data_IF_878570145935
#
_entry.id   IF_878570145935
#
_cell.length_a   1.000
_cell.length_b   1.000
_cell.length_c   1.000
_cell.angle_alpha   90.00
_cell.angle_beta   90.00
_cell.angle_gamma   90.00
#
_symmetry.space_group_name_H-M   'P 1'
#
loop_
_entity.id
_entity.type
_entity.pdbx_description
1 polymer ?
#
# COMPACT_ATOMS: atom_id res chain seq x y z
N UNK A 1 8.91 11.22 4.98
CA UNK A 1 7.99 10.78 3.66
C UNK A 1 7.27 10.48 3.75
N UNK A 2 6.19 9.85 4.27
CA UNK A 2 4.55 9.57 4.36
C UNK A 2 4.06 11.21 4.18
N UNK A 3 4.45 11.95 5.13
CA UNK A 3 3.62 13.64 4.87
C UNK A 3 4.28 13.94 3.28
N UNK A 4 5.14 13.74 2.50
CA UNK A 4 5.72 14.16 1.46
C UNK A 4 4.05 13.46 0.32
N UNK A 5 3.92 11.99 0.30
CA UNK A 5 2.80 11.64 0.04
C UNK A 5 1.47 11.77 0.13
N UNK A 6 1.21 12.12 1.46
CA UNK A 6 0.46 12.78 1.64
C UNK A 6 -0.30 14.41 0.81
N UNK A 7 0.79 15.42 1.06
CA UNK A 7 1.11 16.14 0.38
C UNK A 7 0.86 16.07 -1.11
N UNK A 8 1.46 14.86 -2.39
CA UNK A 8 1.36 14.34 -3.26
C UNK A 8 -0.43 14.01 -3.56
N UNK A 9 -1.06 13.58 -2.64
CA UNK A 9 -2.30 13.00 -3.01
C UNK A 9 -3.13 14.35 -2.34
N UNK A 10 -2.96 15.32 -1.75
CA UNK A 10 -3.61 16.28 -1.64
C UNK A 10 -3.24 17.29 -3.19
N UNK A 11 -2.57 17.35 -3.43
CA UNK A 11 -2.32 17.70 -5.18
C UNK A 11 -2.93 17.19 -6.05
N UNK A 12 -3.14 15.67 -5.87
CA UNK A 12 -3.65 14.66 -7.07
C UNK A 12 -5.40 15.16 -6.81
N UNK A 13 -5.73 15.55 -5.52
CA UNK A 13 -6.64 15.68 -5.25
C UNK A 13 -7.52 17.24 -5.87
N UNK A 14 -6.54 18.04 -5.60
CA UNK A 14 -6.72 19.63 -5.89
C UNK A 14 -6.69 19.79 -7.76
N UNK A 15 -6.08 18.73 -8.22
CA UNK A 15 -5.80 18.97 -9.78
C UNK A 15 -7.03 17.93 -10.66
N UNK A 16 -7.63 16.87 -9.62
CA UNK A 16 -8.03 15.74 -10.26
C UNK A 16 -8.82 16.22 -11.90
N UNK A 17 -10.06 17.06 -11.30
CA UNK A 17 -10.47 17.61 -12.61
C UNK A 17 -10.23 18.16 -13.87
N UNK A 18 -8.83 18.78 -13.55
CA UNK A 18 -8.19 19.35 -15.07
C UNK A 18 -7.56 18.63 -15.56
N UNK A 19 -7.41 16.73 -14.78
CA UNK A 19 -6.94 15.79 -15.93
C UNK A 19 -7.76 14.55 -16.08
N UNK A 20 -9.39 15.31 -15.89
CA UNK A 20 -10.68 14.42 -16.02
C UNK A 20 -10.55 13.20 -15.23
N UNK A 21 -9.99 13.18 -13.70
CA UNK A 21 -10.33 12.33 -13.08
C UNK A 21 -11.01 13.02 -11.77
N UNK A 22 -11.96 12.19 -10.54
CA UNK A 22 -13.25 12.42 -9.33
C UNK A 22 -11.74 12.48 -8.42
N UNK A 23 -12.30 13.18 -7.81
CA UNK A 23 -10.95 14.11 -6.23
C UNK A 23 -12.06 12.79 -5.55
N UNK A 24 -13.13 12.84 -5.48
CA UNK A 24 -13.67 11.40 -4.29
C UNK A 24 -13.69 9.93 -4.79
N UNK A 25 -12.32 9.88 -5.86
CA UNK A 25 -12.63 8.52 -6.05
C UNK A 25 -11.28 7.86 -6.52
N UNK A 26 -10.44 8.32 -5.04
CA UNK A 26 -8.82 8.46 -5.53
C UNK A 26 -7.76 6.67 -4.91
N UNK A 27 -7.23 5.87 -5.90
CA UNK A 27 -6.52 4.92 -4.94
C UNK A 27 -5.43 5.23 -4.94
N UNK A 28 -4.84 4.46 -4.17
CA UNK A 28 -3.36 4.66 -3.74
C UNK A 28 -2.31 3.41 -4.46
N UNK A 29 -1.31 3.70 -4.52
CA UNK A 29 -0.72 2.02 -5.38
C UNK A 29 0.89 2.48 -5.22
N UNK A 30 1.29 1.68 -4.38
CA UNK A 30 2.87 1.48 -3.94
C UNK A 30 3.53 0.16 -3.96
N UNK A 31 4.69 0.03 -4.62
CA UNK A 31 5.61 -0.51 -4.75
C UNK A 31 6.93 -0.91 -3.42
N UNK A 32 7.22 -1.83 -2.60
CA UNK A 32 8.35 -2.14 -1.92
C UNK A 32 8.20 -0.90 -1.00
N UNK A 33 8.59 -0.08 -0.35
CA UNK A 33 8.63 1.37 0.20
C UNK A 33 7.84 1.75 -0.13
N UNK A 34 7.35 2.22 -1.25
CA UNK A 34 5.89 3.22 -1.74
C UNK A 34 5.14 2.38 -1.39
N UNK A 35 4.73 0.82 -1.43
CA UNK A 35 3.50 0.04 -0.87
C UNK A 35 3.39 0.84 0.57
N UNK A 36 4.70 0.53 1.58
CA UNK A 36 4.71 1.34 2.94
C UNK A 36 4.22 2.84 3.07
N UNK A 37 4.51 3.52 2.28
CA UNK A 37 3.78 4.90 2.59
C UNK A 37 2.12 4.99 2.36
N UNK A 38 2.25 4.28 1.00
CA UNK A 38 0.17 3.69 0.73
C UNK A 38 -0.53 3.63 1.79
N UNK A 39 0.47 2.32 2.61
CA UNK A 39 -0.31 1.52 3.72
C UNK A 39 -0.46 2.46 4.94
N UNK A 40 0.64 3.02 5.01
CA UNK A 40 0.56 3.99 6.25
C UNK A 40 -0.42 5.58 6.00
N UNK A 41 -0.42 5.83 4.90
CA UNK A 41 -1.58 7.46 4.26
C UNK A 41 -3.09 6.41 4.28
N UNK A 42 -3.34 5.40 4.31
CA UNK A 42 -4.44 4.71 4.32
C UNK A 42 -4.93 4.15 5.86
N UNK A 43 -3.96 3.80 6.32
CA UNK A 43 -4.25 3.10 7.72
C UNK A 43 -4.39 4.25 8.60
N UNK A 44 -3.04 4.94 8.85
CA UNK A 44 -2.83 6.24 9.41
C UNK A 44 -3.56 7.06 9.27
N UNK A 45 -4.78 7.71 9.49
CA UNK A 45 -5.63 8.80 9.19
C UNK A 45 -4.71 10.14 9.35
N UNK A 46 -3.97 10.12 10.27
CA UNK A 46 -3.41 11.59 10.20
C UNK A 46 -2.73 12.09 9.36
N UNK A 47 -1.92 11.48 8.64
CA UNK A 47 -1.31 11.99 7.21
C UNK A 47 -2.06 12.37 5.83
N UNK A 48 -2.85 11.98 5.88
CA UNK A 48 -4.12 12.72 4.94
C UNK A 48 -5.14 13.51 5.82
N UNK A 49 -5.50 13.86 6.95
CA UNK A 49 -6.23 14.74 7.66
C UNK A 49 -5.14 15.72 7.84
N UNK A 50 -3.76 15.81 8.08
CA UNK A 50 -3.01 16.79 8.35
C UNK A 50 -2.73 17.38 6.85
N UNK A 51 -2.56 16.64 5.93
CA UNK A 51 -2.49 17.39 4.68
C UNK A 51 -3.89 18.31 3.79
N UNK A 52 -5.00 18.10 5.11
CA UNK A 52 -6.15 18.79 4.38
C UNK A 52 -6.91 17.64 3.61
N UNK A 53 -6.49 16.35 3.69
CA UNK A 53 -7.55 15.53 2.59
C UNK A 53 -8.26 14.89 3.26
N UNK A 54 -9.49 14.44 2.82
CA UNK A 54 -10.86 13.70 3.48
C UNK A 54 -10.12 12.10 3.52
N UNK A 55 -9.99 11.73 4.21
CA UNK A 55 -9.59 10.05 4.28
C UNK A 55 -10.86 9.35 3.67
N UNK A 56 -11.96 9.54 3.24
CA UNK A 56 -13.09 9.55 2.53
C UNK A 56 -13.15 9.25 0.96
N UNK A 57 -12.42 10.25 0.82
CA UNK A 57 -11.76 10.03 -0.79
C UNK A 57 -10.83 9.35 -1.42
N UNK A 58 -10.26 8.82 -0.28
CA UNK A 58 -10.25 7.47 -0.45
C UNK A 58 -10.54 6.33 -0.97
N UNK A 59 -10.93 5.50 -1.76
CA UNK A 59 -11.38 4.54 -2.04
C UNK A 59 -10.62 2.65 -1.77
N UNK A 60 -9.30 3.10 -2.18
CA UNK A 60 -8.74 2.01 -2.08
C UNK A 60 -7.13 2.25 -1.92
N UNK A 61 -6.40 0.81 -1.42
CA UNK A 61 -5.34 0.75 -1.57
C UNK A 61 -4.43 0.07 -2.04
N UNK A 62 -3.43 -0.29 -2.65
CA UNK A 62 -3.00 -1.34 -3.82
C UNK A 62 -1.35 -1.38 -2.65
N UNK A 63 -0.96 -2.86 -2.13
CA UNK A 63 0.51 -2.83 -1.96
C UNK A 63 0.64 -3.76 -2.69
N UNK A 64 2.13 -3.32 -3.50
CA UNK A 64 2.93 -4.35 -4.23
C UNK A 64 4.10 -4.81 -3.40
N UNK A 65 4.49 -5.80 -2.84
CA UNK A 65 5.59 -6.70 -2.26
C UNK A 65 5.96 -5.41 -1.15
N UNK A 66 5.16 -5.02 -0.30
CA UNK A 66 5.51 -4.45 0.48
C UNK A 66 5.52 -5.00 2.04
N UNK A 67 6.78 -4.00 2.56
CA UNK A 67 6.63 -4.63 4.57
C UNK A 67 5.77 -3.71 4.93
N UNK A 68 5.53 -4.24 5.82
CA UNK A 68 3.82 -4.07 6.84
C UNK A 68 4.08 -4.52 7.98
N UNK A 69 5.25 -5.44 8.20
CA UNK A 69 5.29 -6.18 9.71
C UNK A 69 6.75 -6.83 9.45
N UNK A 70 7.67 -5.84 10.08
CA UNK A 70 9.11 -5.44 9.60
C UNK A 70 9.85 -5.57 10.24
N UNK A 71 9.33 -5.19 11.87
CA UNK A 71 9.98 -5.41 12.99
C UNK A 71 10.39 -6.39 13.00
N UNK A 72 11.97 -7.01 13.88
CA UNK A 72 12.82 -5.34 13.97
C UNK A 72 13.60 -5.57 13.07
N UNK A 73 14.30 -3.98 13.01
CA UNK A 73 14.90 -3.34 11.86
C UNK A 73 16.14 -4.48 11.69
N UNK A 74 16.08 -5.24 11.17
CA UNK A 74 17.50 -6.02 11.11
C UNK A 74 18.14 -6.06 9.83
N UNK A 75 17.52 -5.51 8.73
CA UNK A 75 18.04 -4.86 7.58
C UNK A 75 18.91 -3.54 7.80
N UNK A 76 19.58 -3.41 6.43
CA UNK A 76 19.87 -1.87 6.43
C UNK A 76 18.56 -1.14 5.90
N UNK A 77 18.13 -1.22 4.96
CA UNK A 77 16.73 -0.48 4.57
C UNK A 77 15.75 0.00 5.85
N UNK A 78 15.84 -1.13 6.75
CA UNK A 78 14.60 -0.65 7.82
C UNK A 78 15.67 -0.17 9.00
N UNK A 79 16.88 -0.36 9.05
CA UNK A 79 17.89 0.71 10.15
C UNK A 79 17.94 2.04 9.67
N UNK A 80 18.60 2.14 8.33
CA UNK A 80 18.65 3.44 7.68
C UNK A 80 17.27 4.19 7.74
N UNK A 81 15.68 3.94 7.21
CA UNK A 81 14.52 4.26 7.63
C UNK A 81 14.02 4.65 8.95
N UNK A 82 14.28 3.75 9.89
CA UNK A 82 13.38 3.58 10.96
C UNK A 82 14.26 3.54 12.39
N UNK A 83 15.68 3.41 12.16
CA UNK A 83 16.85 2.73 13.33
C UNK A 83 16.55 4.06 14.60
N UNK A 84 16.11 5.04 14.26
CA UNK A 84 15.74 6.56 15.09
C UNK A 84 14.57 7.27 15.49
N UNK A 85 13.36 6.01 14.92
CA UNK A 85 12.20 6.28 15.26
C UNK A 85 12.15 6.11 17.01
N UNK A 86 11.35 7.17 17.31
CA UNK A 86 11.29 6.92 19.04
C UNK A 86 9.97 5.96 19.40
N UNK A 87 9.53 5.35 18.39
CA UNK A 87 8.37 4.60 18.89
C UNK A 87 8.21 3.52 17.66
N UNK A 88 9.17 2.56 17.56
CA UNK A 88 9.57 1.54 16.60
C UNK A 88 8.47 1.02 15.77
N UNK A 89 7.62 0.55 17.23
CA UNK A 89 6.14 0.20 16.66
C UNK A 89 4.69 1.15 15.96
N UNK A 90 5.07 2.05 15.99
CA UNK A 90 4.38 3.43 15.22
C UNK A 90 4.95 3.52 13.49
N UNK A 91 6.29 2.91 13.48
CA UNK A 91 6.10 2.71 12.33
C UNK A 91 5.71 1.36 11.44
N UNK A 92 4.99 0.32 12.49
CA UNK A 92 4.57 -0.89 11.39
C UNK A 92 2.93 -0.04 11.06
N UNK A 93 3.09 -0.66 9.50
CA UNK A 93 1.36 -0.45 9.49
C UNK A 93 0.65 -1.56 10.27
N UNK A 94 0.70 -2.21 10.31
CA UNK A 94 -0.05 -3.50 11.25
C UNK A 94 -0.44 -2.99 12.09
N UNK A 95 -0.02 -2.01 13.01
CA UNK A 95 -0.56 -1.37 14.52
C UNK A 95 -1.71 -0.43 13.99
N UNK A 96 -1.93 0.14 12.73
CA UNK A 96 -2.98 1.12 12.24
C UNK A 96 -3.88 -0.09 11.83
N UNK A 97 -4.34 -1.12 11.79
CA UNK A 97 -5.36 -2.12 10.95
C UNK A 97 -6.64 -1.42 12.01
N UNK A 98 -7.89 -1.18 10.91
CA UNK A 98 -8.94 -0.97 12.07
C UNK A 98 -9.86 -1.08 10.80
N UNK A 99 -11.02 -1.21 11.24
CA UNK A 99 -12.76 -1.26 10.34
C UNK A 99 -13.00 -0.31 9.19
N UNK A 100 -12.76 0.70 9.41
CA UNK A 100 -12.89 2.05 8.42
C UNK A 100 -12.32 2.56 7.82
N UNK A 101 -10.79 1.24 7.81
CA UNK A 101 -9.84 1.72 6.29
C UNK A 101 -10.59 1.72 5.06
N UNK A 102 -10.20 2.11 3.77
CA UNK A 102 -10.22 1.68 2.95
C UNK A 102 -10.23 -0.08 2.17
N UNK A 103 -10.72 -0.11 1.51
CA UNK A 103 -10.73 -1.58 1.10
C UNK A 103 -9.18 -1.55 0.79
N UNK A 104 -8.26 -2.55 0.86
CA UNK A 104 -6.63 -3.03 0.88
C UNK A 104 -7.00 -4.51 0.19
N UNK A 105 -6.11 -3.98 -1.31
CA UNK A 105 -5.29 -5.12 -1.93
C UNK A 105 -4.19 -5.21 -1.89
N UNK A 106 -3.42 -6.33 -1.35
CA UNK A 106 -2.04 -7.02 -1.16
C UNK A 106 -1.36 -7.76 -1.73
N UNK A 107 -0.73 -7.48 -2.74
CA UNK A 107 -0.15 -9.03 -3.99
C UNK A 107 1.25 -8.55 -3.49
N UNK A 108 2.05 -10.24 -3.66
CA UNK A 108 3.22 -10.81 -2.78
C UNK A 108 4.14 -11.60 -4.04
N UNK A 109 5.04 -11.71 -4.66
CA UNK A 109 5.44 -12.80 -5.15
C UNK A 109 5.61 -13.58 -4.32
N UNK A 110 5.89 -15.21 -4.60
CA UNK A 110 6.60 -15.94 -3.83
C UNK A 110 7.94 -16.25 -3.73
N UNK A 111 8.65 -15.85 -4.69
CA UNK A 111 10.25 -15.53 -4.97
C UNK A 111 10.76 -14.47 -4.35
N UNK A 112 9.76 -13.51 -4.01
CA UNK A 112 10.47 -12.57 -3.54
C UNK A 112 11.25 -12.36 -1.83
N UNK A 113 12.71 -12.25 -2.28
CA UNK A 113 13.87 -12.66 -1.14
C UNK A 113 14.04 -10.90 -0.70
N UNK A 114 13.04 -10.43 -0.94
CA UNK A 114 13.64 -9.18 -0.33
C UNK A 114 12.68 -8.66 0.84
N UNK A 115 11.33 -8.64 0.52
CA UNK A 115 10.04 -8.52 1.56
C UNK A 115 9.44 -9.67 2.03
N UNK A 116 10.14 -10.39 3.04
CA UNK A 116 9.46 -11.76 3.40
C UNK A 116 7.88 -11.72 3.58
N UNK A 117 7.52 -13.06 3.43
CA UNK A 117 5.81 -13.25 3.09
C UNK A 117 5.18 -12.97 4.66
N UNK A 118 6.19 -12.92 5.74
CA UNK A 118 5.38 -12.33 6.68
C UNK A 118 4.80 -10.86 6.86
N UNK A 119 4.97 -10.25 5.92
CA UNK A 119 4.62 -8.59 5.91
C UNK A 119 3.21 -9.02 5.47
N UNK A 120 3.18 -9.62 4.76
CA UNK A 120 1.56 -10.01 4.00
C UNK A 120 0.42 -10.36 4.61
N UNK A 121 0.91 -10.92 5.43
CA UNK A 121 0.27 -12.36 6.36
C UNK A 121 0.23 -11.42 7.60
N UNK A 122 0.69 -10.62 7.94
CA UNK A 122 0.84 -9.89 9.35
C UNK A 122 -0.32 -8.44 8.66
N UNK A 123 -0.31 -7.99 8.12
CA UNK A 123 -0.69 -7.09 7.67
C UNK A 123 -2.90 -7.75 7.48
N UNK A 124 -2.81 -8.68 6.73
CA UNK A 124 -3.69 -9.22 6.31
C UNK A 124 -4.93 -9.61 7.20
N UNK A 125 -3.56 -10.68 8.64
CA UNK A 125 -4.49 -10.97 9.75
C UNK A 125 -4.96 -9.74 10.53
N UNK A 126 -3.85 -8.70 10.98
CA UNK A 126 -4.07 -7.10 11.36
C UNK A 126 -5.77 -6.62 10.91
N UNK A 127 -5.87 -6.92 9.54
CA UNK A 127 -7.01 -5.98 9.39
C UNK A 127 -8.32 -6.96 9.50
N UNK A 128 -8.16 -7.99 9.22
CA UNK A 128 -9.18 -9.38 9.44
C UNK A 128 -9.45 -9.40 11.05
N UNK A 129 -8.44 -9.31 11.90
CA UNK A 129 -9.06 -8.88 13.06
C UNK A 129 -9.63 -7.88 13.53
N UNK A 130 -9.21 -6.72 12.85
CA UNK A 130 -9.65 -5.13 13.13
C UNK A 130 -11.42 -5.50 12.28
N UNK A 131 -11.66 -6.13 11.63
CA UNK A 131 -12.95 -6.45 10.91
C UNK A 131 -13.04 -5.37 9.86
N UNK A 132 -11.75 -4.82 8.82
CA UNK A 132 -11.79 -4.27 7.96
C UNK A 132 -11.81 -5.05 6.56
N UNK A 133 -11.26 -4.83 5.53
CA UNK A 133 -11.31 -5.23 4.20
C UNK A 133 -10.30 -5.62 3.64
N UNK A 134 -9.57 -6.45 3.09
CA UNK A 134 -8.11 -6.70 2.98
C UNK A 134 -8.31 -8.25 1.61
N UNK A 135 -7.68 -8.08 0.85
CA UNK A 135 -7.76 -9.17 -0.18
C UNK A 135 -6.18 -9.47 -0.49
N UNK A 136 -5.79 -10.03 -0.37
CA UNK A 136 -4.35 -11.07 -0.95
C UNK A 136 -4.45 -11.97 -1.94
N UNK A 137 -3.09 -11.39 -2.86
CA UNK A 137 -3.09 -12.65 -3.67
C UNK A 137 -1.31 -12.91 -3.72
N UNK A 138 -0.97 -13.83 -3.69
CA UNK A 138 0.45 -14.23 -4.28
C UNK A 138 0.47 -15.25 -5.52
N UNK A 139 1.55 -14.97 -6.20
CA UNK A 139 2.27 -15.08 -7.39
C UNK A 139 2.98 -16.17 -7.19
N UNK A 140 3.36 -17.99 -7.76
CA UNK A 140 4.26 -18.35 -8.02
C UNK A 140 5.69 -17.77 -8.88
N UNK A 141 6.97 -17.86 -8.30
CA UNK A 141 8.04 -17.17 -9.05
C UNK A 141 8.03 -16.11 -10.03
N UNK A 142 6.96 -15.63 -9.31
CA UNK A 142 7.36 -13.83 -9.42
C UNK A 142 8.62 -13.52 -8.15
N UNK A 143 9.69 -12.63 -8.33
CA UNK A 143 9.90 -11.87 -7.91
C UNK A 143 9.62 -10.78 -6.86
N UNK A 144 10.76 -9.98 -6.48
CA UNK A 144 10.40 -8.71 -5.60
C UNK A 144 9.93 -7.56 -6.69
N UNK A 145 10.63 -7.54 -7.94
CA UNK A 145 10.86 -6.68 -9.05
C UNK A 145 9.78 -6.70 -9.84
N UNK A 146 10.13 -8.37 -10.63
CA UNK A 146 9.01 -8.88 -11.23
C UNK A 146 7.93 -8.35 -11.30
N UNK A 147 7.06 -8.41 -10.02
CA UNK A 147 5.69 -7.95 -9.49
C UNK A 147 5.26 -6.19 -10.42
N UNK A 148 6.24 -5.87 -9.84
CA UNK A 148 6.54 -3.73 -10.24
C UNK A 148 6.37 -4.16 -12.36
N UNK A 149 7.38 -4.94 -12.75
CA UNK A 149 7.93 -5.02 -14.19
C UNK A 149 6.40 -5.67 -14.88
N UNK A 150 5.76 -6.69 -14.40
CA UNK A 150 4.54 -7.01 -14.74
C UNK A 150 3.20 -5.84 -15.35
N UNK A 151 3.15 -4.61 -14.46
CA UNK A 151 2.77 -3.61 -15.44
C UNK A 151 2.86 -3.25 -16.56
N UNK A 152 4.08 -2.96 -17.17
CA UNK A 152 4.27 -3.23 -18.27
C UNK A 152 4.14 -3.63 -19.12
N UNK A 153 3.77 -2.99 -20.84
CA UNK A 153 3.71 -3.91 -21.45
C UNK A 153 4.26 -5.07 -22.04
N UNK A 154 5.38 -5.55 -22.23
CA UNK A 154 6.73 -6.31 -22.46
C UNK A 154 6.82 -7.43 -21.66
N UNK A 155 6.31 -6.84 -20.49
CA UNK A 155 6.54 -7.94 -19.30
C UNK A 155 5.32 -8.45 -18.07
N UNK A 156 4.08 -7.92 -19.45
CA UNK A 156 3.10 -8.46 -18.52
C UNK A 156 2.77 -9.80 -18.48
N UNK A 157 2.76 -10.46 -18.99
CA UNK A 157 3.11 -11.86 -18.79
C UNK A 157 3.34 -12.65 -17.46
N UNK A 158 4.21 -11.83 -16.59
CA UNK A 158 5.52 -12.40 -15.92
C UNK A 158 4.13 -12.60 -14.32
N UNK A 159 3.06 -11.63 -14.04
CA UNK A 159 2.22 -12.18 -13.48
C UNK A 159 0.88 -11.05 -13.57
N UNK A 160 -0.46 -11.74 -12.83
CA UNK A 160 -1.58 -10.75 -13.20
C UNK A 160 -1.84 -9.36 -12.43
N UNK A 161 -0.70 -8.84 -12.45
CA UNK A 161 -0.46 -7.74 -11.48
C UNK A 161 -1.17 -6.83 -12.08
N UNK A 162 -1.47 -6.39 -13.11
CA UNK A 162 -2.32 -5.42 -13.87
C UNK A 162 -3.81 -5.49 -13.37
N UNK A 163 -3.84 -6.74 -14.29
CA UNK A 163 -5.37 -6.96 -14.30
C UNK A 163 -6.00 -7.46 -12.75
N UNK A 164 -5.49 -7.69 -11.93
CA UNK A 164 -5.86 -7.64 -10.43
C UNK A 164 -5.85 -6.38 -9.95
N UNK A 165 -4.81 -5.20 -10.00
CA UNK A 165 -5.09 -3.98 -9.59
C UNK A 165 -6.75 -3.25 -10.31
N UNK A 166 -6.77 -3.69 -11.85
CA UNK A 166 -7.68 -3.08 -12.43
C UNK A 166 -8.81 -3.61 -12.02
N UNK A 167 -9.24 -4.72 -11.72
CA UNK A 167 -10.74 -5.09 -11.10
C UNK A 167 -10.98 -4.60 -9.81
N UNK A 168 -9.72 -4.73 -9.13
CA UNK A 168 -9.99 -3.94 -7.36
C UNK A 168 -10.09 -2.59 -8.02
N UNK A 169 -9.41 -1.66 -8.44
CA UNK A 169 -9.91 -0.26 -8.68
C UNK A 169 -10.93 0.02 -9.49
N UNK A 170 -11.77 -0.98 -10.52
CA UNK A 170 -12.94 -0.63 -10.84
C UNK A 170 -13.94 -0.95 -9.41
N UNK A 171 -13.68 -2.02 -9.10
CA UNK A 171 -14.91 -2.52 -8.18
C UNK A 171 -14.88 -1.25 -6.44
N UNK A 172 -13.89 -0.94 -6.11
CA UNK A 172 -13.96 0.13 -5.20
C UNK A 172 -14.11 1.77 -5.13
N UNK A 173 -14.24 2.14 -7.01
CA UNK A 173 -14.47 3.17 -7.37
C UNK A 173 -15.87 3.17 -7.84
N UNK A 174 -16.60 2.35 -8.02
CA UNK A 174 -17.77 1.89 -8.87
C UNK A 174 -18.99 2.57 -8.37
#
# INVERSE_FOLDING_TARGET
>A
FVEDCAAAVRWAADHAEDYGGDPSRIVLVGHSAGAYNVMMLALDAHFLRDAGVDAANVRGAVGLAGPYDFLPFDVDATRNAFGRAPEPDMTQPVHFARRDAPPLLLLWGEADTTVGVRNIRGLETAIYEAGGRVETKTYPDVDHVDIMLALSRPLRGRAPTLADMAEFVERVTA
#
